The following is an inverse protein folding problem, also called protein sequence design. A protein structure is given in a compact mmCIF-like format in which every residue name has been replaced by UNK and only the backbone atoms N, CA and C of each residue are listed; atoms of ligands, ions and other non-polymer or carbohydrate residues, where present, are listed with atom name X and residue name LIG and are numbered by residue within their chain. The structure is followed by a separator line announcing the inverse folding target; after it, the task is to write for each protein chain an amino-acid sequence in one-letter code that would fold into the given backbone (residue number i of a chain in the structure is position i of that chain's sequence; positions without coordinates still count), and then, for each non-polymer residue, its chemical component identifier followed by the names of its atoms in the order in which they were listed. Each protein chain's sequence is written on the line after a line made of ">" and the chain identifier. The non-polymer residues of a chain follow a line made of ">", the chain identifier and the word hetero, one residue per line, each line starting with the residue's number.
data_IF_752377389594
#
_entry.id   IF_752377389594
#
_cell.length_a   1.000
_cell.length_b   1.000
_cell.length_c   1.000
_cell.angle_alpha   90.00
_cell.angle_beta   90.00
_cell.angle_gamma   90.00
#
_symmetry.space_group_name_H-M   'P 1'
#
loop_
_entity.id
_entity.type
_entity.pdbx_description
1 polymer ?
#
# COMPACT_ATOMS: atom_id res chain seq x y z
N UNK A 1 -42.70 26.76 17.84
CA UNK A 1 -43.33 25.47 17.24
C UNK A 1 -41.80 24.92 17.09
N UNK A 2 -40.76 24.05 18.10
CA UNK A 2 -39.10 24.02 17.44
C UNK A 2 -39.44 22.93 17.14
N UNK A 3 -37.92 23.39 16.30
CA UNK A 3 -37.12 22.34 15.13
C UNK A 3 -36.46 22.03 16.53
N UNK A 4 -36.93 20.02 16.21
CA UNK A 4 -35.79 19.25 17.05
C UNK A 4 -34.68 19.16 15.88
N UNK A 5 -33.46 19.67 16.14
CA UNK A 5 -32.62 19.68 15.35
C UNK A 5 -32.00 17.98 16.08
N UNK A 6 -31.56 17.47 14.48
CA UNK A 6 -30.97 15.74 14.88
C UNK A 6 -29.54 16.40 14.75
N UNK A 7 -28.86 15.99 16.40
CA UNK A 7 -27.88 16.13 16.30
C UNK A 7 -26.89 15.11 15.43
N UNK A 8 -26.60 14.15 14.92
CA UNK A 8 -26.29 13.71 13.80
C UNK A 8 -26.64 13.82 12.48
N UNK A 9 -26.72 15.18 11.63
CA UNK A 9 -26.77 15.38 10.80
C UNK A 9 -25.66 15.99 10.13
N UNK A 10 -24.76 15.12 8.99
CA UNK A 10 -23.65 15.80 8.43
C UNK A 10 -24.39 16.71 7.50
N UNK A 11 -23.88 18.12 7.64
CA UNK A 11 -24.41 18.94 6.52
C UNK A 11 -23.13 19.69 6.05
N UNK A 12 -22.88 20.27 4.69
CA UNK A 12 -22.22 20.05 3.70
C UNK A 12 -21.88 22.09 4.48
N UNK A 13 -20.52 22.41 4.44
CA UNK A 13 -20.02 23.74 4.84
C UNK A 13 -20.68 24.98 4.28
N UNK A 14 -21.31 24.97 2.82
CA UNK A 14 -21.74 25.61 2.28
C UNK A 14 -23.37 25.12 1.74
N UNK A 15 -24.49 26.63 2.50
CA UNK A 15 -25.78 26.33 1.90
C UNK A 15 -25.77 25.82 0.50
N UNK A 16 -26.99 25.84 -0.53
CA UNK A 16 -27.56 25.57 -1.78
C UNK A 16 -27.38 27.46 -2.41
N UNK A 17 -26.92 27.33 -3.48
CA UNK A 17 -26.56 28.36 -4.29
C UNK A 17 -27.86 28.65 -5.43
N UNK A 18 -28.77 29.60 -4.45
CA UNK A 18 -30.17 29.99 -5.31
C UNK A 18 -30.34 30.75 -6.36
N UNK A 19 -28.99 31.46 -6.48
CA UNK A 19 -28.55 32.57 -7.40
C UNK A 19 -28.20 31.59 -8.82
N UNK A 20 -27.30 30.70 -8.41
CA UNK A 20 -27.26 29.63 -9.57
C UNK A 20 -28.05 29.21 -9.99
N UNK A 21 -28.82 28.19 -9.27
CA UNK A 21 -29.85 27.50 -9.70
C UNK A 21 -30.66 28.55 -10.72
N UNK A 22 -31.26 29.41 -10.39
CA UNK A 22 -32.01 30.65 -10.90
C UNK A 22 -31.22 31.24 -12.16
N UNK A 23 -30.24 31.49 -12.27
CA UNK A 23 -29.45 31.88 -13.19
C UNK A 23 -28.95 31.11 -14.64
N UNK A 24 -28.73 29.18 -14.07
CA UNK A 24 -28.73 28.82 -15.23
C UNK A 24 -29.50 27.41 -15.22
N UNK A 25 -30.75 27.42 -15.50
CA UNK A 25 -31.86 26.28 -15.27
C UNK A 25 -31.49 24.88 -16.22
N UNK A 26 -30.95 25.54 -17.01
CA UNK A 26 -30.58 24.53 -18.55
C UNK A 26 -29.33 23.29 -17.66
N UNK A 27 -28.23 24.24 -17.42
CA UNK A 27 -26.76 23.49 -16.92
C UNK A 27 -27.34 22.55 -15.50
N UNK A 28 -28.50 22.87 -14.20
CA UNK A 28 -29.23 21.85 -13.09
C UNK A 28 -29.45 21.56 -14.04
N UNK A 29 -30.30 21.11 -14.55
CA UNK A 29 -31.26 19.80 -15.51
C UNK A 29 -30.30 18.90 -16.19
N UNK A 30 -29.04 19.76 -16.76
CA UNK A 30 -28.04 18.59 -17.26
C UNK A 30 -27.35 17.69 -16.18
N UNK A 31 -26.98 18.90 -15.17
CA UNK A 31 -26.25 18.00 -13.88
C UNK A 31 -27.09 17.36 -13.24
N UNK A 32 -28.15 17.70 -13.07
CA UNK A 32 -29.00 16.33 -12.56
C UNK A 32 -29.38 15.54 -13.00
N UNK A 33 -29.70 15.54 -14.60
CA UNK A 33 -29.73 13.97 -15.04
C UNK A 33 -28.62 13.14 -14.95
N UNK A 34 -27.27 13.83 -15.25
CA UNK A 34 -26.18 13.57 -14.98
C UNK A 34 -25.92 12.20 -13.71
N UNK A 35 -25.84 13.07 -12.74
CA UNK A 35 -26.08 12.80 -10.91
C UNK A 35 -27.11 11.68 -11.25
N UNK A 36 -28.18 11.75 -11.29
CA UNK A 36 -29.37 10.36 -11.75
C UNK A 36 -28.83 9.33 -12.60
N UNK A 37 -28.36 9.33 -13.38
CA UNK A 37 -27.38 8.39 -14.28
C UNK A 37 -26.41 7.62 -13.65
N UNK A 38 -25.85 8.42 -13.03
CA UNK A 38 -24.45 7.99 -11.97
C UNK A 38 -25.23 7.33 -11.04
N UNK A 39 -25.80 8.03 -10.24
CA UNK A 39 -25.97 7.76 -8.74
C UNK A 39 -26.98 5.98 -9.20
N UNK A 40 -27.68 5.86 -10.39
CA UNK A 40 -27.95 4.38 -10.59
C UNK A 40 -26.62 3.34 -11.27
N UNK A 41 -26.07 4.27 -11.56
CA UNK A 41 -24.63 3.39 -12.07
C UNK A 41 -23.65 3.18 -10.68
N UNK A 42 -23.44 4.05 -9.49
CA UNK A 42 -22.96 3.73 -8.41
C UNK A 42 -23.75 2.65 -7.62
N UNK A 43 -25.03 2.82 -7.23
CA UNK A 43 -25.87 2.31 -6.13
C UNK A 43 -25.86 0.65 -6.99
N UNK A 44 -25.91 0.73 -8.33
CA UNK A 44 -25.79 -0.96 -9.11
C UNK A 44 -23.98 -1.59 -8.84
N UNK A 45 -23.25 -0.25 -8.91
CA UNK A 45 -22.23 -1.03 -8.75
C UNK A 45 -21.35 -1.44 -6.82
N UNK A 46 -22.12 -0.24 -6.18
CA UNK A 46 -22.45 -0.73 -4.35
C UNK A 46 -23.68 -1.91 -3.93
N UNK A 47 -24.48 -2.23 -4.84
CA UNK A 47 -25.53 -3.50 -4.61
C UNK A 47 -24.54 -4.48 -4.93
N UNK A 48 -24.20 -5.19 -3.71
CA UNK A 48 -23.71 -6.59 -3.88
C UNK A 48 -24.97 -7.24 -4.98
N UNK A 49 -23.89 -8.00 -5.94
CA UNK A 49 -24.52 -8.50 -6.94
C UNK A 49 -25.41 -9.68 -6.89
N UNK A 50 -26.83 -9.83 -6.81
CA UNK A 50 -27.67 -11.10 -6.58
C UNK A 50 -27.26 -12.16 -7.10
N UNK A 51 -25.82 -12.01 -7.93
CA UNK A 51 -25.60 -12.64 -9.23
C UNK A 51 -24.73 -13.00 -9.70
N UNK A 52 -23.30 -13.46 -8.53
CA UNK A 52 -22.21 -14.05 -9.40
C UNK A 52 -21.50 -14.39 -8.20
N UNK A 53 -20.80 -15.78 -8.12
CA UNK A 53 -20.10 -16.53 -6.98
C UNK A 53 -19.85 -15.87 -5.67
N UNK A 54 -19.97 -16.78 -4.90
CA UNK A 54 -20.17 -16.96 -3.61
C UNK A 54 -18.26 -16.48 -3.30
N UNK A 55 -17.80 -15.57 -3.49
CA UNK A 55 -16.57 -15.20 -2.93
C UNK A 55 -16.65 -15.91 -1.16
N UNK A 56 -15.95 -16.72 -1.24
CA UNK A 56 -16.03 -17.64 0.06
C UNK A 56 -15.56 -16.45 1.61
N UNK A 57 -16.42 -16.37 2.52
CA UNK A 57 -15.77 -15.76 4.04
C UNK A 57 -14.33 -15.33 3.68
N UNK A 58 -13.30 -16.29 3.28
CA UNK A 58 -12.07 -16.33 3.45
C UNK A 58 -11.45 -14.93 2.05
N UNK A 59 -12.12 -15.12 1.35
CA UNK A 59 -11.85 -13.95 -0.18
C UNK A 59 -12.25 -12.52 0.88
N UNK A 60 -13.55 -12.35 1.07
CA UNK A 60 -13.57 -11.06 1.71
C UNK A 60 -13.10 -10.94 3.22
N UNK A 61 -12.49 -11.67 3.44
CA UNK A 61 -11.07 -11.52 4.81
C UNK A 61 -10.23 -10.75 4.48
N UNK A 62 -9.56 -11.92 3.21
CA UNK A 62 -8.10 -11.20 2.78
C UNK A 62 -8.13 -9.67 2.30
N UNK A 63 -9.58 -9.34 1.71
CA UNK A 63 -9.74 -7.99 1.07
C UNK A 63 -9.72 -7.35 2.54
N UNK A 64 -9.90 -7.49 3.73
CA UNK A 64 -9.66 -6.41 4.95
C UNK A 64 -8.68 -6.88 5.51
N UNK A 65 -7.52 -7.66 5.45
CA UNK A 65 -6.12 -8.02 5.68
C UNK A 65 -5.11 -7.25 5.01
N UNK A 66 -5.38 -6.85 3.62
CA UNK A 66 -4.50 -6.46 2.89
C UNK A 66 -4.54 -4.85 3.37
N UNK A 67 -4.96 -3.32 3.81
CA UNK A 67 -4.56 -2.78 4.44
C UNK A 67 -3.79 -3.07 5.83
N UNK A 68 -3.42 -3.93 6.23
CA UNK A 68 -3.27 -4.18 7.88
C UNK A 68 -1.81 -4.78 7.72
N UNK A 69 -1.77 -5.77 6.22
CA UNK A 69 -0.09 -5.93 6.09
C UNK A 69 0.46 -5.11 5.58
N UNK A 70 0.03 -4.10 4.52
CA UNK A 70 0.74 -2.78 3.93
C UNK A 70 0.86 -1.94 5.13
N UNK A 71 -0.02 -1.62 6.19
CA UNK A 71 0.63 -0.52 7.50
C UNK A 71 1.75 -1.75 8.04
N UNK A 72 1.80 -2.73 8.59
CA UNK A 72 3.05 -3.13 8.83
C UNK A 72 4.38 -3.23 8.31
N UNK A 73 4.30 -3.68 6.95
CA UNK A 73 5.35 -3.35 5.74
C UNK A 73 5.63 -2.15 5.56
N UNK A 74 5.37 -1.03 5.96
CA UNK A 74 5.58 0.06 5.94
C UNK A 74 6.42 0.41 6.94
N UNK A 75 6.54 -0.08 8.26
CA UNK A 75 7.62 -0.45 9.11
C UNK A 75 8.97 -0.97 8.51
N UNK A 76 9.08 -1.99 7.22
CA UNK A 76 10.15 -2.24 6.88
C UNK A 76 9.85 -3.57 6.77
N UNK A 77 11.27 -4.24 6.38
CA UNK A 77 10.91 -6.03 5.96
C UNK A 77 10.23 -6.52 7.34
N UNK A 78 9.19 -7.91 6.71
CA UNK A 78 9.01 -8.83 8.01
C UNK A 78 8.58 -10.20 7.49
N UNK A 79 9.30 -11.44 8.38
CA UNK A 79 9.20 -12.39 7.92
C UNK A 79 7.59 -13.17 7.92
N UNK A 80 7.58 -13.79 7.13
CA UNK A 80 5.71 -14.48 7.20
C UNK A 80 5.05 -14.60 8.76
N UNK A 81 5.86 -14.77 9.66
CA UNK A 81 5.38 -15.47 11.03
C UNK A 81 5.81 -14.03 12.17
N UNK A 82 6.71 -12.93 11.73
CA UNK A 82 6.55 -11.96 12.36
C UNK A 82 5.07 -11.42 11.90
N UNK A 83 4.69 -11.05 10.60
CA UNK A 83 3.53 -10.70 9.97
C UNK A 83 2.24 -11.00 10.70
N UNK A 84 2.66 -12.42 10.95
CA UNK A 84 0.66 -13.03 11.70
C UNK A 84 1.04 -12.56 13.09
N UNK A 85 1.70 -12.63 13.54
CA UNK A 85 1.99 -12.03 14.62
C UNK A 85 1.71 -10.87 15.22
N UNK A 86 1.53 -9.53 14.28
CA UNK A 86 1.67 -8.51 13.92
C UNK A 86 -0.20 -8.00 14.05
N UNK A 87 -0.28 -9.15 12.92
CA UNK A 87 -1.71 -9.02 12.15
C UNK A 87 -2.45 -9.46 13.44
N UNK A 88 -2.59 -10.35 13.86
CA UNK A 88 -3.04 -11.23 15.18
C UNK A 88 -3.16 -10.46 16.57
N UNK A 89 -2.15 -9.31 16.58
CA UNK A 89 -2.09 -8.49 17.76
C UNK A 89 -3.30 -7.73 17.22
N UNK A 90 -3.47 -7.39 16.10
CA UNK A 90 -4.60 -6.30 15.62
C UNK A 90 -6.13 -6.97 15.93
N UNK A 91 -6.14 -8.53 15.39
CA UNK A 91 -7.29 -8.75 15.32
C UNK A 91 -7.26 -10.10 16.51
N UNK A 92 -7.28 -9.62 17.96
CA UNK A 92 -7.24 -11.01 18.87
C UNK A 92 -8.59 -11.85 19.02
N UNK A 93 -9.49 -11.63 18.05
CA UNK A 93 -10.91 -12.42 18.31
C UNK A 93 -10.61 -13.03 16.86
N UNK A 94 -9.68 -13.38 15.89
CA UNK A 94 -9.90 -13.57 14.90
C UNK A 94 -8.70 -14.68 14.34
N UNK A 95 -8.69 -15.43 14.38
CA UNK A 95 -7.70 -16.39 14.26
C UNK A 95 -7.08 -15.96 13.28
N UNK A 96 -5.91 -15.63 12.77
CA UNK A 96 -5.68 -15.64 11.25
C UNK A 96 -4.82 -16.92 10.69
N UNK A 97 -5.27 -17.40 9.69
CA UNK A 97 -4.43 -18.54 8.81
C UNK A 97 -3.27 -17.98 8.06
N UNK A 98 -2.68 -18.87 7.94
CA UNK A 98 -1.32 -18.39 7.10
C UNK A 98 -1.72 -18.20 5.18
N UNK A 99 -2.78 -19.05 5.00
CA UNK A 99 -3.68 -19.13 3.53
C UNK A 99 -3.69 -17.46 3.44
N UNK A 100 -4.72 -17.19 4.15
CA UNK A 100 -4.90 -15.95 4.21
C UNK A 100 -4.08 -14.93 4.40
N UNK A 101 -3.17 -15.16 4.82
CA UNK A 101 -1.90 -14.19 5.12
C UNK A 101 -1.16 -13.93 3.94
N UNK A 102 -0.72 -15.30 3.15
CA UNK A 102 -0.20 -15.14 2.10
C UNK A 102 -1.03 -14.65 0.95
N UNK A 103 -2.08 -15.08 0.99
CA UNK A 103 -2.73 -14.16 -0.36
C UNK A 103 -3.25 -13.09 -0.22
N UNK A 104 -2.99 -12.28 1.21
CA UNK A 104 -3.23 -10.95 1.30
C UNK A 104 -1.45 -10.30 0.57
N UNK A 105 -0.54 -11.40 0.87
CA UNK A 105 0.81 -11.08 0.84
C UNK A 105 1.03 -10.94 -0.70
N UNK A 106 0.49 -11.65 -1.19
CA UNK A 106 0.37 -12.00 -2.72
C UNK A 106 -0.52 -11.05 -3.47
N UNK A 107 -1.56 -10.11 -3.11
CA UNK A 107 -2.61 -9.41 -3.52
C UNK A 107 -1.87 -8.41 -4.55
N UNK A 108 -2.03 -8.45 -5.55
CA UNK A 108 -1.26 -7.54 -6.72
C UNK A 108 -1.55 -5.86 -6.44
N UNK A 109 -2.35 -5.40 -5.87
CA UNK A 109 -2.55 -4.18 -5.11
C UNK A 109 -2.10 -3.85 -4.03
N UNK A 110 -1.20 -4.95 -3.33
CA UNK A 110 -0.21 -4.43 -2.66
C UNK A 110 1.79 -4.03 -2.29
N UNK A 111 1.67 -4.63 -4.38
CA UNK A 111 2.30 -4.68 -4.39
C UNK A 111 3.86 -4.99 -3.63
N UNK A 112 3.36 -6.14 -2.82
CA UNK A 112 4.70 -6.76 -1.97
C UNK A 112 5.19 -7.54 -2.80
N UNK A 113 6.67 -7.91 -2.55
CA UNK A 113 7.62 -8.63 -3.44
C UNK A 113 8.76 -9.68 -2.06
N UNK A 114 8.42 -10.60 -2.16
CA UNK A 114 9.48 -11.83 -0.82
C UNK A 114 10.86 -11.35 -1.39
N UNK A 115 11.70 -11.52 -0.42
CA UNK A 115 13.27 -11.48 -0.67
C UNK A 115 13.89 -11.93 0.07
N UNK A 116 14.51 -13.75 0.02
CA UNK A 116 15.56 -13.71 1.47
C UNK A 116 14.51 -14.46 2.73
N UNK A 117 12.99 -14.49 2.16
CA UNK A 117 11.99 -15.44 3.60
C UNK A 117 11.60 -13.52 3.85
N UNK A 118 11.81 -12.79 3.84
CA UNK A 118 11.17 -11.52 3.96
C UNK A 118 9.99 -10.73 3.09
N UNK A 119 8.95 -10.42 3.26
CA UNK A 119 8.39 -9.43 2.61
C UNK A 119 8.71 -8.10 2.45
N UNK A 120 8.80 -7.74 1.44
CA UNK A 120 9.24 -6.42 1.36
C UNK A 120 7.82 -5.10 0.42
N UNK A 121 7.70 -4.33 0.87
CA UNK A 121 6.67 -3.49 -0.21
C UNK A 121 7.85 -2.77 -1.34
N UNK A 122 7.20 -3.39 -2.49
CA UNK A 122 8.14 -2.43 -3.70
C UNK A 122 8.04 -1.25 -4.06
N UNK A 123 7.01 -0.96 -3.75
CA UNK A 123 6.39 1.21 -4.39
C UNK A 123 6.06 1.40 -2.60
N UNK A 124 6.48 2.86 -2.62
CA UNK A 124 6.13 3.61 -1.97
C UNK A 124 4.67 4.76 -2.57
N UNK A 125 5.22 4.52 -3.81
CA UNK A 125 3.60 5.78 -4.96
C UNK A 125 4.78 7.02 -5.58
N UNK A 126 6.15 6.72 -5.35
CA UNK A 126 7.05 8.08 -5.93
C UNK A 126 7.97 7.44 -6.66
N UNK A 127 7.43 7.58 -8.23
CA UNK A 127 8.41 6.77 -9.14
C UNK A 127 9.98 6.83 -8.99
N UNK A 128 10.49 7.99 -8.23
CA UNK A 128 11.85 8.01 -8.25
C UNK A 128 12.25 7.10 -7.29
N UNK A 129 11.73 7.05 -6.29
CA UNK A 129 12.12 6.04 -4.93
C UNK A 129 11.34 4.35 -5.57
N UNK A 130 10.64 4.44 -6.25
CA UNK A 130 10.65 2.98 -6.48
C UNK A 130 11.08 2.51 -7.47
N UNK A 131 11.90 3.25 -8.11
CA UNK A 131 13.03 2.59 -8.79
C UNK A 131 13.86 2.52 -8.18
N UNK A 132 14.20 3.17 -7.10
CA UNK A 132 15.47 2.82 -6.62
C UNK A 132 15.40 1.76 -5.67
N UNK A 133 14.30 1.47 -4.91
CA UNK A 133 13.96 0.28 -4.41
C UNK A 133 13.82 -0.61 -4.93
N UNK A 134 13.25 -0.82 -6.28
CA UNK A 134 12.98 -1.92 -6.74
C UNK A 134 14.32 -2.86 -7.22
N UNK A 135 15.43 -1.37 -7.81
CA UNK A 135 16.85 -1.56 -8.02
C UNK A 135 17.23 -2.51 -6.53
N UNK A 136 17.24 -2.21 -5.65
CA UNK A 136 17.97 -2.38 -4.17
C UNK A 136 17.44 -3.52 -3.88
N UNK A 137 15.94 -3.77 -4.28
CA UNK A 137 15.74 -5.17 -3.87
C UNK A 137 15.98 -6.69 -4.51
N UNK A 138 16.41 -5.49 -6.31
CA UNK A 138 16.63 -7.06 -7.55
C UNK A 138 18.10 -7.61 -6.59
N UNK A 139 19.02 -6.19 -5.85
CA UNK A 139 20.32 -6.84 -5.81
C UNK A 139 20.14 -7.86 -4.61
N UNK A 140 19.11 -7.72 -3.85
CA UNK A 140 18.86 -8.32 -2.64
C UNK A 140 18.69 -10.09 -2.81
N UNK A 141 17.88 -9.76 -4.21
CA UNK A 141 17.47 -11.65 -4.28
C UNK A 141 18.69 -12.00 -4.81
N UNK A 142 19.76 -11.87 -5.49
CA UNK A 142 21.03 -12.20 -5.74
C UNK A 142 22.33 -12.55 -4.61
N UNK A 143 22.11 -11.47 -3.96
CA UNK A 143 23.24 -11.53 -3.19
C UNK A 143 23.10 -11.05 -1.80
N UNK A 144 23.73 -11.80 -1.10
CA UNK A 144 23.33 -11.82 0.67
C UNK A 144 23.99 -10.26 1.09
N UNK A 145 24.62 -9.72 0.62
CA UNK A 145 25.19 -7.97 1.15
C UNK A 145 25.13 -7.28 -0.28
N UNK A 146 24.67 -6.10 -0.13
CA UNK A 146 25.27 -4.83 -0.89
C UNK A 146 25.84 -3.77 -0.34
N UNK A 147 26.95 -3.31 -1.37
CA UNK A 147 27.82 -2.15 -1.08
C UNK A 147 26.72 -0.59 -1.83
N UNK A 148 26.74 0.56 -0.80
CA UNK A 148 26.18 1.60 -1.60
C UNK A 148 26.48 1.78 -2.75
N UNK A 149 27.74 1.50 -3.53
CA UNK A 149 28.42 1.48 -4.67
C UNK A 149 27.75 0.97 -5.69
N UNK A 150 27.56 -0.94 -5.24
CA UNK A 150 26.66 -1.69 -6.23
C UNK A 150 25.27 -1.31 -6.14
N UNK A 151 24.59 -0.81 -5.83
CA UNK A 151 23.03 -0.29 -5.77
C UNK A 151 23.25 1.07 -7.01
N UNK A 152 24.19 1.68 -6.74
CA UNK A 152 24.23 3.08 -7.71
C UNK A 152 24.83 2.62 -9.11
N UNK A 153 25.54 1.54 -9.11
CA UNK A 153 25.97 1.24 -10.42
C UNK A 153 24.82 0.94 -11.36
N UNK A 154 24.22 -0.64 -10.28
CA UNK A 154 23.22 -1.17 -10.83
C UNK A 154 21.90 -0.17 -11.31
N UNK A 155 21.50 0.56 -10.69
CA UNK A 155 20.90 1.87 -11.02
C UNK A 155 21.03 2.42 -12.10
N UNK A 156 22.21 2.80 -12.36
CA UNK A 156 22.54 3.52 -13.73
C UNK A 156 22.68 2.42 -14.57
N UNK A 157 23.23 1.24 -14.25
CA UNK A 157 23.01 0.28 -15.66
C UNK A 157 21.26 0.06 -15.96
N UNK A 158 20.56 -0.16 -15.18
CA UNK A 158 18.99 -0.40 -15.41
C UNK A 158 17.88 0.91 -15.88
N UNK A 159 18.61 1.84 -15.99
CA UNK A 159 18.04 2.80 -15.58
C UNK A 159 18.57 3.51 -16.74
N UNK A 160 19.48 3.21 -17.26
CA UNK A 160 20.29 4.28 -18.35
C UNK A 160 20.52 6.06 -17.86
N UNK A 161 20.46 6.25 -16.54
CA UNK A 161 20.80 7.51 -15.80
C UNK A 161 21.44 7.44 -14.51
N UNK A 162 21.75 8.57 -14.52
CA UNK A 162 22.94 8.55 -12.58
C UNK A 162 21.31 8.22 -11.67
N UNK A 163 21.28 7.79 -10.58
CA UNK A 163 20.33 8.40 -9.53
C UNK A 163 20.04 9.78 -9.73
N UNK A 164 19.25 10.46 -9.80
CA UNK A 164 19.18 11.76 -9.21
C UNK A 164 18.06 12.37 -7.27
N UNK A 165 18.71 10.88 -6.88
CA UNK A 165 17.74 11.06 -5.63
C UNK A 165 18.83 11.54 -4.69
N UNK A 166 18.43 12.37 -3.29
CA UNK A 166 19.23 13.05 -2.99
C UNK A 166 20.12 11.83 -1.78
N UNK A 167 21.38 12.18 -1.43
CA UNK A 167 22.58 11.08 -0.29
C UNK A 167 21.20 10.95 1.14
N UNK A 168 20.73 11.72 1.60
CA UNK A 168 19.50 11.83 2.44
C UNK A 168 18.16 10.99 2.31
N UNK A 169 17.80 10.87 0.92
CA UNK A 169 16.56 9.85 0.79
C UNK A 169 17.21 8.42 0.28
N UNK A 170 18.22 8.27 -0.17
CA UNK A 170 19.20 7.24 -0.07
C UNK A 170 19.54 6.20 1.18
N UNK A 171 19.98 7.35 1.62
CA UNK A 171 20.02 6.65 3.72
C UNK A 171 18.66 6.59 3.76
N UNK A 172 17.86 6.79 3.70
CA UNK A 172 16.45 6.33 4.29
C UNK A 172 15.78 5.16 3.84
N UNK A 173 15.81 4.93 2.64
CA UNK A 173 15.76 4.09 2.01
C UNK A 173 16.43 2.52 2.28
N UNK A 174 17.46 2.93 2.20
CA UNK A 174 18.94 1.83 2.55
C UNK A 174 18.11 1.60 4.56
N UNK A 175 18.29 2.49 5.02
CA UNK A 175 17.73 2.37 6.56
C UNK A 175 16.12 1.52 6.74
N UNK A 176 15.07 2.06 5.72
CA UNK A 176 13.90 0.86 5.83
C UNK A 176 14.06 -0.47 5.62
N UNK A 177 15.07 -1.07 4.50
CA UNK A 177 14.69 -1.89 4.03
C UNK A 177 15.62 -2.75 4.64
N UNK A 178 17.08 -2.29 4.99
CA UNK A 178 18.30 -3.08 5.04
C UNK A 178 18.79 -2.24 6.58
N UNK A 179 19.52 -3.37 7.62
CA UNK A 179 20.81 -2.94 8.32
C UNK A 179 22.16 -2.65 7.75
N UNK A 180 22.92 -1.40 8.37
CA UNK A 180 24.14 -1.70 7.71
C UNK A 180 25.10 -2.20 9.13
N UNK A 181 26.15 -3.22 8.04
CA UNK A 181 27.14 -4.10 9.14
C UNK A 181 28.64 -3.52 8.41
N UNK A 182 29.35 -3.26 9.02
CA UNK A 182 30.87 -3.19 9.01
C UNK A 182 31.77 -4.27 8.70
N UNK A 183 32.40 -4.40 7.56
CA UNK A 183 32.93 -5.90 7.18
C UNK A 183 34.34 -5.52 6.75
N UNK A 184 35.49 -5.99 7.15
CA UNK A 184 36.72 -5.50 6.61
C UNK A 184 36.67 -4.13 6.50
N UNK A 185 36.03 -3.02 6.86
CA UNK A 185 36.12 -2.10 7.05
C UNK A 185 35.65 -1.10 6.01
N UNK A 186 34.68 -1.78 5.09
CA UNK A 186 33.47 -1.71 4.23
C UNK A 186 32.20 -1.49 4.99
N UNK A 187 31.48 -0.73 4.78
CA UNK A 187 30.25 -0.56 4.68
C UNK A 187 29.57 -1.36 4.15
N UNK A 188 28.53 -2.78 4.39
CA UNK A 188 27.62 -3.41 3.38
C UNK A 188 26.01 -3.13 4.24
N UNK A 189 25.26 -3.39 3.35
CA UNK A 189 23.83 -3.43 3.88
C UNK A 189 23.57 -4.93 3.40
N UNK A 190 22.78 -4.96 4.35
CA UNK A 190 22.04 -6.71 4.23
C UNK A 190 20.48 -6.72 4.51
N UNK A 191 19.59 -7.16 4.05
CA UNK A 191 18.23 -7.27 4.35
C UNK A 191 17.85 -7.53 5.57
N UNK A 192 17.38 -6.91 6.39
CA UNK A 192 16.60 -6.99 7.84
C UNK A 192 15.76 -8.12 7.82
N UNK A 193 15.83 -8.65 8.87
CA UNK A 193 15.36 -9.93 9.28
C UNK A 193 15.79 -11.24 8.68
N UNK A 194 16.27 -10.94 7.30
CA UNK A 194 17.39 -12.26 6.12
C UNK A 194 18.33 -12.82 7.15
N UNK A 195 18.73 -12.66 8.24
CA UNK A 195 19.89 -13.48 8.93
C UNK A 195 19.66 -14.16 9.93
N UNK A 196 17.97 -14.62 10.36
CA UNK A 196 17.87 -15.25 11.16
C UNK A 196 17.77 -16.79 11.08
N UNK A 197 18.59 -17.03 10.47
CA UNK A 197 18.21 -18.82 9.90
C UNK A 197 19.22 -19.28 9.60
N UNK A 198 20.34 -19.22 10.42
CA UNK A 198 21.29 -20.90 10.45
C UNK A 198 21.07 -21.14 11.85
#
# INVERSE_FOLDING_TARGET
>A
MDEAQDKNSWRLKAEEDKDFIRRFPAVVSEYEAWLQSRRSEVVQAGKPGRGSTQASSASRFRGKLVPEVRECLLSGPKTTEEMKKLVQRKHPTLEIQEEDLLGSLNAKELDAIQVRGVWVLAGTGTESHDKFRKTLLTLFKHRDSVTRQDVMEEYERVHGEKCKLSDYIIRQQLREVAEKIEDGGQTIYVVKGAMQTR
#
